data_IF_130668855472
#
_entry.id   IF_130668855472
#
_cell.length_a   1.000
_cell.length_b   1.000
_cell.length_c   1.000
_cell.angle_alpha   90.00
_cell.angle_beta   90.00
_cell.angle_gamma   90.00
#
_symmetry.space_group_name_H-M   'P 1'
#
loop_
_entity.id
_entity.type
_entity.pdbx_description
1 polymer ?
#
# COMPACT_ATOMS: atom_id res chain seq x y z
N UNK A 1 4.89 23.93 -13.26
CA UNK A 1 4.87 22.58 -12.79
C UNK A 1 5.84 22.04 -13.07
N UNK A 2 6.68 21.58 -11.44
CA UNK A 2 7.74 21.03 -11.50
C UNK A 2 8.42 19.85 -11.09
N UNK A 3 8.08 19.26 -12.26
CA UNK A 3 8.13 17.37 -11.91
C UNK A 3 9.27 17.48 -10.98
N UNK A 4 8.92 16.98 -9.60
CA UNK A 4 9.11 16.12 -8.61
C UNK A 4 9.99 15.02 -8.73
N UNK A 5 11.18 15.38 -9.43
CA UNK A 5 11.88 13.86 -9.75
C UNK A 5 12.97 13.99 -9.25
N UNK A 6 13.29 12.85 -8.62
CA UNK A 6 14.50 12.65 -7.51
C UNK A 6 15.33 11.29 -7.75
N UNK A 7 16.71 11.35 -8.22
CA UNK A 7 17.37 9.71 -8.17
C UNK A 7 17.22 9.21 -6.73
N UNK A 8 17.25 7.84 -7.06
CA UNK A 8 17.08 7.01 -5.92
C UNK A 8 18.56 6.88 -5.48
N UNK A 9 19.36 7.13 -4.69
CA UNK A 9 20.37 6.89 -3.89
C UNK A 9 21.19 5.26 -4.67
N UNK A 10 22.14 5.01 -5.09
CA UNK A 10 22.33 3.94 -5.09
C UNK A 10 21.87 3.14 -6.24
N UNK A 11 21.11 3.40 -7.01
CA UNK A 11 19.63 2.58 -8.02
C UNK A 11 19.67 4.08 -9.15
N UNK A 12 20.01 4.86 -9.52
CA UNK A 12 19.99 5.72 -10.83
C UNK A 12 18.67 5.70 -11.13
N UNK A 13 17.65 5.17 -10.39
CA UNK A 13 16.56 4.91 -10.79
C UNK A 13 15.48 6.28 -10.19
N UNK A 14 14.62 6.89 -11.29
CA UNK A 14 13.91 8.11 -10.84
C UNK A 14 12.67 8.08 -9.89
N UNK A 15 12.63 8.43 -9.07
CA UNK A 15 10.93 8.09 -7.82
C UNK A 15 10.39 9.19 -8.40
N UNK A 16 9.16 9.14 -9.23
CA UNK A 16 8.18 9.44 -9.79
C UNK A 16 6.97 10.02 -8.03
N UNK A 17 6.67 11.05 -8.35
CA UNK A 17 5.74 11.35 -7.33
C UNK A 17 4.37 11.13 -8.06
N UNK A 18 3.54 10.13 -7.53
CA UNK A 18 2.31 9.67 -8.03
C UNK A 18 1.15 10.32 -7.60
N UNK A 19 1.41 11.15 -7.05
CA UNK A 19 -0.10 11.66 -5.87
C UNK A 19 -1.10 12.87 -6.76
N UNK A 20 -0.34 13.96 -7.46
CA UNK A 20 -1.03 14.27 -8.19
C UNK A 20 -1.90 13.87 -9.80
N UNK A 21 -1.31 12.96 -9.59
CA UNK A 21 -2.25 12.12 -10.87
C UNK A 21 -3.01 11.03 -10.23
N UNK A 22 -2.64 10.73 -9.09
CA UNK A 22 -4.09 9.84 -8.38
C UNK A 22 -4.93 10.75 -7.58
N UNK A 23 -5.02 12.32 -7.19
CA UNK A 23 -5.74 12.95 -7.46
C UNK A 23 -6.57 13.25 -8.56
N UNK A 24 -6.15 13.24 -9.42
CA UNK A 24 -6.64 13.63 -11.11
C UNK A 24 -7.84 12.62 -11.13
N UNK A 25 -7.12 11.04 -11.19
CA UNK A 25 -7.94 10.08 -11.27
C UNK A 25 -8.85 10.27 -10.48
N UNK A 26 -8.86 9.72 -9.27
CA UNK A 26 -9.65 10.23 -8.34
C UNK A 26 -11.52 11.22 -8.57
N UNK A 27 -11.15 12.74 -9.28
CA UNK A 27 -11.74 13.37 -9.83
C UNK A 27 -12.46 12.84 -10.89
N UNK A 28 -11.87 12.18 -11.63
CA UNK A 28 -12.45 11.35 -12.65
C UNK A 28 -13.03 9.87 -12.10
N UNK A 29 -13.26 9.80 -10.88
CA UNK A 29 -13.91 8.67 -10.30
C UNK A 29 -13.50 7.31 -10.49
N UNK A 30 -12.12 7.52 -10.97
CA UNK A 30 -11.83 6.14 -11.35
C UNK A 30 -11.04 5.45 -10.12
N UNK A 31 -10.93 6.12 -9.41
CA UNK A 31 -10.45 5.51 -8.20
C UNK A 31 -10.51 6.14 -6.70
N UNK A 32 -10.63 5.68 -5.39
CA UNK A 32 -10.78 6.57 -4.07
C UNK A 32 -9.29 6.46 -4.14
N UNK A 33 -8.84 7.86 -3.37
CA UNK A 33 -7.51 8.25 -2.49
C UNK A 33 -7.64 7.97 -1.33
N UNK A 34 -7.04 6.99 -0.28
CA UNK A 34 -6.80 6.76 1.03
C UNK A 34 -6.12 7.95 1.39
N UNK A 35 -6.98 9.14 1.85
CA UNK A 35 -5.99 10.28 2.38
C UNK A 35 -5.72 9.53 4.09
N UNK A 36 -4.88 10.33 4.72
CA UNK A 36 -4.44 10.19 6.07
C UNK A 36 -5.27 11.50 6.77
N UNK A 37 -6.16 11.19 7.78
CA UNK A 37 -6.84 11.49 8.62
C UNK A 37 -6.30 12.65 9.60
N UNK A 38 -6.89 13.47 10.56
CA UNK A 38 -6.37 13.88 11.74
C UNK A 38 -6.18 12.40 12.94
N UNK A 39 -7.17 11.90 13.13
CA UNK A 39 -7.68 11.00 13.85
C UNK A 39 -6.11 9.72 13.67
N UNK A 40 -5.16 9.99 12.33
CA UNK A 40 -4.29 8.83 12.31
C UNK A 40 -3.23 9.36 13.25
N UNK A 41 -3.40 10.55 13.68
CA UNK A 41 -2.08 11.38 14.85
C UNK A 41 -0.47 11.95 13.44
N UNK A 42 -0.92 11.76 12.22
CA UNK A 42 0.25 11.93 11.30
C UNK A 42 1.29 12.64 11.70
N UNK A 43 2.80 12.42 11.66
CA UNK A 43 3.81 13.20 12.08
C UNK A 43 4.47 13.30 10.69
N UNK A 44 5.32 14.03 10.31
CA UNK A 44 6.03 14.75 9.30
C UNK A 44 7.42 14.49 9.34
N UNK A 45 8.16 13.53 8.78
CA UNK A 45 9.63 13.01 9.15
C UNK A 45 9.98 13.41 7.48
N UNK A 46 11.57 13.34 7.20
CA UNK A 46 12.70 13.02 5.93
C UNK A 46 12.55 12.16 5.93
N UNK A 47 12.66 11.25 4.79
CA UNK A 47 13.29 10.66 4.14
C UNK A 47 14.28 10.61 3.61
N UNK A 48 14.98 9.11 3.53
CA UNK A 48 16.37 9.08 3.49
C UNK A 48 16.64 9.64 1.77
N UNK A 49 15.71 10.29 1.07
CA UNK A 49 15.73 11.20 -0.14
C UNK A 49 15.43 12.38 0.01
N UNK A 50 15.43 12.99 0.84
CA UNK A 50 14.74 14.16 1.88
C UNK A 50 13.24 14.83 1.62
N UNK A 51 12.65 13.66 0.86
CA UNK A 51 11.01 14.22 0.82
C UNK A 51 10.58 14.43 2.53
N UNK A 52 9.94 15.45 2.46
CA UNK A 52 8.93 15.65 4.08
C UNK A 52 7.40 14.46 3.59
N UNK A 53 7.78 13.16 4.04
CA UNK A 53 6.71 12.55 4.47
C UNK A 53 5.64 12.58 5.36
N UNK A 54 4.07 12.87 5.30
CA UNK A 54 3.23 12.54 6.22
C UNK A 54 2.98 11.60 6.38
N UNK A 55 3.44 10.96 7.78
CA UNK A 55 3.24 9.57 8.21
C UNK A 55 2.16 9.17 9.00
N UNK A 56 1.72 8.23 8.97
CA UNK A 56 0.56 8.17 9.65
C UNK A 56 0.56 7.05 10.84
N UNK A 57 0.48 7.61 12.30
CA UNK A 57 0.88 6.57 13.54
C UNK A 57 -0.01 5.85 14.33
N UNK A 58 -1.45 6.17 13.71
CA UNK A 58 -2.15 5.44 14.89
C UNK A 58 -3.58 5.59 13.86
N UNK A 59 -4.50 4.40 14.17
CA UNK A 59 -5.51 3.50 13.48
C UNK A 59 -5.01 3.17 12.06
N UNK A 60 -4.14 2.50 12.23
CA UNK A 60 -3.40 1.21 11.60
C UNK A 60 -3.73 0.00 11.23
N UNK A 61 -4.14 -0.48 9.91
CA UNK A 61 -4.36 -1.75 9.40
C UNK A 61 -3.09 -2.48 9.33
N UNK A 62 -2.85 -3.49 10.12
CA UNK A 62 -1.77 -4.53 10.38
C UNK A 62 -2.15 -5.61 8.97
N UNK A 63 -1.33 -5.57 8.08
CA UNK A 63 -0.97 -6.12 7.25
C UNK A 63 -0.21 -7.63 7.38
N UNK A 64 -0.57 -8.41 7.48
CA UNK A 64 -0.18 -9.54 7.68
C UNK A 64 1.04 -10.07 6.45
N UNK A 65 2.44 -10.70 6.95
CA UNK A 65 2.46 -11.38 5.34
C UNK A 65 2.86 -12.84 6.40
N UNK A 66 2.27 -13.54 4.97
CA UNK A 66 2.63 -14.88 5.02
C UNK A 66 4.29 -15.68 5.40
N UNK A 67 5.40 -14.75 4.82
CA UNK A 67 6.55 -15.34 5.26
C UNK A 67 6.43 -15.21 6.83
N UNK A 68 6.25 -13.60 7.39
CA UNK A 68 6.64 -13.21 8.50
C UNK A 68 5.34 -13.72 9.38
N UNK A 69 4.19 -13.75 9.17
CA UNK A 69 3.42 -14.05 10.22
C UNK A 69 3.34 -15.68 9.95
N UNK A 70 3.64 -16.42 9.05
CA UNK A 70 3.37 -18.38 8.80
C UNK A 70 4.62 -18.66 9.35
N UNK A 71 5.80 -17.84 8.81
CA UNK A 71 6.66 -19.06 9.39
C UNK A 71 7.98 -18.03 10.55
N UNK A 72 7.43 -16.95 10.53
CA UNK A 72 9.16 -15.82 11.77
C UNK A 72 8.08 -15.60 12.41
N UNK A 73 6.96 -15.93 13.75
CA UNK A 73 5.96 -14.52 13.83
C UNK A 73 6.83 -14.07 15.42
N UNK A 74 7.77 -14.24 15.61
CA UNK A 74 8.84 -13.36 16.58
C UNK A 74 8.47 -11.97 15.98
N UNK A 75 8.68 -11.78 14.32
CA UNK A 75 9.02 -10.63 13.91
C UNK A 75 7.29 -10.01 14.10
N UNK A 76 6.41 -10.53 13.82
CA UNK A 76 5.12 -9.59 13.84
C UNK A 76 4.41 -9.16 15.86
N UNK A 77 4.98 -10.38 16.55
CA UNK A 77 4.61 -10.45 17.92
C UNK A 77 5.73 -9.41 18.31
N UNK A 78 6.63 -9.05 18.23
CA UNK A 78 7.69 -7.41 18.49
C UNK A 78 6.84 -6.31 17.56
N UNK A 79 6.83 -6.45 16.81
CA UNK A 79 6.02 -5.20 16.14
C UNK A 79 4.54 -4.60 16.56
N UNK A 80 3.71 -5.44 17.12
CA UNK A 80 2.52 -5.24 17.95
C UNK A 80 2.93 -4.94 19.59
N UNK A 81 4.09 -6.15 20.15
CA UNK A 81 4.38 -5.66 21.33
C UNK A 81 4.78 -3.56 21.40
N UNK A 82 5.60 -3.86 20.72
CA UNK A 82 6.34 -2.00 20.32
C UNK A 82 4.90 -1.12 20.18
N UNK A 83 3.64 -1.58 19.41
CA UNK A 83 2.93 -0.65 19.47
C UNK A 83 1.86 -0.21 20.51
N UNK A 84 2.10 -1.56 21.24
CA UNK A 84 0.93 -1.98 22.93
C UNK A 84 1.89 -0.36 23.49
N UNK A 85 3.22 -1.12 23.68
CA UNK A 85 4.06 -0.37 24.69
C UNK A 85 3.79 1.45 24.27
N UNK A 86 3.69 1.56 23.00
CA UNK A 86 4.14 3.35 22.02
C UNK A 86 2.52 3.78 21.94
N UNK A 87 1.43 3.15 23.03
CA UNK A 87 -0.34 3.20 22.61
C UNK A 87 -0.93 3.26 21.22
N UNK A 88 -0.49 2.93 20.76
CA UNK A 88 -0.68 3.01 19.02
C UNK A 88 -2.36 2.01 18.82
N UNK A 89 -2.95 2.21 17.97
CA UNK A 89 -4.17 1.61 18.02
C UNK A 89 -3.80 1.13 16.89
N UNK A 90 -4.21 -0.51 16.26
CA UNK A 90 -4.02 -0.72 14.83
C UNK A 90 -5.32 -2.09 14.88
N UNK A 91 -5.88 -2.45 13.80
CA UNK A 91 -6.54 -3.09 13.61
C UNK A 91 -5.55 -4.37 13.42
N UNK A 92 -5.73 -5.75 13.89
CA UNK A 92 -5.13 -6.81 13.86
C UNK A 92 -6.05 -7.49 12.87
N UNK A 93 -6.10 -7.54 11.56
CA UNK A 93 -7.33 -8.00 10.48
C UNK A 93 -7.57 -9.48 10.43
N UNK A 94 -8.54 -10.08 10.74
CA UNK A 94 -8.74 -11.16 10.18
C UNK A 94 -9.38 -11.44 8.66
N UNK A 95 -9.64 -10.94 7.88
CA UNK A 95 -10.26 -10.63 6.47
C UNK A 95 -9.29 -10.44 5.13
N UNK A 96 -7.56 -10.05 5.62
CA UNK A 96 -6.78 -9.72 4.90
C UNK A 96 -6.33 -10.86 3.88
N UNK A 97 -5.84 -10.67 2.54
CA UNK A 97 -5.45 -11.84 1.80
C UNK A 97 -3.83 -11.76 1.69
N UNK A 98 -3.82 -12.67 0.88
CA UNK A 98 -1.90 -12.62 0.97
C UNK A 98 -1.50 -11.66 0.22
N UNK A 99 -0.89 -10.84 -0.08
CA UNK A 99 0.15 -10.13 -1.04
C UNK A 99 0.69 -10.59 -1.88
N UNK A 100 0.67 -12.10 -2.22
CA UNK A 100 1.30 -12.78 -3.61
C UNK A 100 2.45 -12.36 -4.04
N UNK A 101 3.25 -11.55 -3.74
CA UNK A 101 4.65 -11.11 -3.59
C UNK A 101 5.35 -12.16 -4.19
N UNK A 102 5.48 -13.30 -3.68
CA UNK A 102 6.63 -14.21 -3.88
C UNK A 102 6.76 -14.39 -5.24
N UNK A 103 5.62 -14.60 -5.70
CA UNK A 103 5.58 -14.92 -7.54
C UNK A 103 5.85 -13.84 -8.05
N UNK A 104 5.86 -12.42 -7.69
CA UNK A 104 6.24 -10.96 -7.95
C UNK A 104 8.04 -10.47 -7.81
N UNK A 105 9.02 -11.42 -6.97
CA UNK A 105 10.38 -11.48 -7.29
C UNK A 105 10.71 -12.90 -7.40
N UNK A 106 9.59 -13.99 -7.89
CA UNK A 106 10.03 -15.27 -8.02
C UNK A 106 9.85 -15.66 -9.55
N UNK A 107 9.85 -15.15 -10.87
CA UNK A 107 10.27 -15.50 -12.45
C UNK A 107 8.92 -14.92 -13.48
N UNK A 108 9.09 -15.43 -14.15
CA UNK A 108 8.70 -14.49 -15.89
C UNK A 108 7.00 -15.01 -15.60
N UNK A 109 6.65 -15.80 -14.96
CA UNK A 109 5.04 -16.15 -14.69
C UNK A 109 3.75 -15.01 -13.84
N UNK A 110 4.30 -13.97 -13.20
CA UNK A 110 3.61 -13.04 -13.09
C UNK A 110 2.75 -12.36 -13.93
N UNK A 111 1.70 -12.50 -13.38
CA UNK A 111 0.72 -11.85 -14.02
C UNK A 111 0.40 -10.01 -13.05
N UNK A 112 0.77 -9.48 -13.83
CA UNK A 112 0.57 -8.06 -12.74
C UNK A 112 -1.25 -7.62 -12.91
N UNK A 113 -2.10 -7.67 -13.90
CA UNK A 113 -3.83 -7.95 -12.88
C UNK A 113 -4.15 -8.25 -12.47
N UNK A 114 -3.43 -9.25 -11.58
CA UNK A 114 -3.73 -10.32 -10.41
C UNK A 114 -3.39 -9.94 -9.34
N UNK A 115 -1.99 -9.57 -9.45
CA UNK A 115 -0.94 -9.22 -8.75
C UNK A 115 -1.75 -7.63 -8.21
N UNK A 116 -2.29 -6.94 -9.03
CA UNK A 116 -2.27 -5.44 -8.66
C UNK A 116 -4.56 -5.44 -7.96
N UNK A 117 -4.83 -6.22 -8.53
CA UNK A 117 -6.66 -6.92 -7.96
C UNK A 117 -6.03 -6.93 -6.55
N UNK A 118 -4.75 -7.87 -6.19
CA UNK A 118 -5.05 -8.93 -5.08
C UNK A 118 -4.18 -7.34 -3.79
N UNK A 119 -3.62 -6.54 -4.14
CA UNK A 119 -2.85 -5.57 -3.48
C UNK A 119 -4.56 -4.70 -3.44
N UNK A 120 -5.11 -3.85 -4.85
CA UNK A 120 -6.05 -3.41 -4.36
C UNK A 120 -7.16 -3.39 -3.57
N UNK A 121 -8.21 -5.29 -3.16
CA UNK A 121 -8.74 -5.69 -2.59
C UNK A 121 -8.24 -5.12 -0.91
N UNK A 122 -6.88 -5.51 -0.90
CA UNK A 122 -5.99 -5.22 0.62
C UNK A 122 -5.84 -3.75 0.78
N UNK A 123 -5.73 -2.94 -0.07
CA UNK A 123 -6.34 -1.59 0.27
C UNK A 123 -7.75 -1.00 0.39
N UNK A 124 -8.31 -1.37 -0.26
CA UNK A 124 -9.86 -1.53 0.02
C UNK A 124 -10.35 -2.07 1.24
N UNK A 125 -10.15 -3.08 1.75
CA UNK A 125 -10.00 -3.46 3.01
C UNK A 125 -9.94 -2.59 4.51
N UNK A 126 -8.69 -2.46 3.88
CA UNK A 126 -8.16 -1.15 5.00
C UNK A 126 -9.27 0.15 5.05
N UNK A 127 -9.70 0.86 3.82
CA UNK A 127 -10.28 1.54 3.56
C UNK A 127 -11.91 1.24 4.25
N UNK A 128 -12.31 0.69 4.19
CA UNK A 128 -13.90 -0.21 4.83
C UNK A 128 -13.51 0.15 6.82
N UNK A 129 -12.47 -0.65 7.24
CA UNK A 129 -12.18 -0.55 8.07
C UNK A 129 -11.82 0.97 9.29
N UNK A 130 -11.52 1.76 8.36
CA UNK A 130 -11.24 3.28 8.32
C UNK A 130 -9.95 3.20 9.04
N UNK A 131 -9.18 2.14 8.81
CA UNK A 131 -7.45 2.19 8.99
C UNK A 131 -6.64 2.31 8.34
N UNK A 132 -5.70 2.70 8.64
CA UNK A 132 -4.54 3.13 7.17
C UNK A 132 -3.53 1.68 7.40
N UNK A 133 -3.47 1.56 6.14
CA UNK A 133 -2.57 0.77 5.61
C UNK A 133 -1.00 0.20 6.59
N UNK A 134 -0.78 -0.50 7.07
CA UNK A 134 0.37 -0.58 7.84
C UNK A 134 1.48 -2.24 7.52
N UNK A 135 2.21 -1.80 6.37
CA UNK A 135 2.46 -2.77 5.65
C UNK A 135 4.07 -2.83 5.91
N UNK A 136 4.53 -4.42 7.09
CA UNK A 136 5.79 -3.88 7.34
C UNK A 136 6.90 -4.95 6.66
N UNK A 137 6.10 -6.31 5.64
CA UNK A 137 7.07 -6.70 5.25
C UNK A 137 7.22 -6.75 4.15
N UNK A 138 8.87 -6.33 4.06
CA UNK A 138 9.44 -5.72 2.44
C UNK A 138 9.06 -6.12 1.42
N UNK A 139 8.73 -7.21 1.27
CA UNK A 139 8.41 -7.84 -0.10
C UNK A 139 7.12 -7.24 -0.59
N UNK A 140 5.60 -7.52 0.64
CA UNK A 140 4.28 -6.61 0.04
C UNK A 140 4.66 -5.57 -0.05
N UNK A 141 5.63 -4.49 1.08
CA UNK A 141 5.56 -3.12 0.59
C UNK A 141 6.43 -3.06 -0.87
N UNK A 142 7.24 -3.71 -0.85
CA UNK A 142 7.48 -3.13 -2.47
C UNK A 142 7.09 -3.76 -3.92
N UNK A 143 6.05 -4.79 -3.68
CA UNK A 143 5.08 -5.37 -4.61
C UNK A 143 3.66 -3.79 -4.76
N UNK A 144 3.17 -3.74 -3.65
CA UNK A 144 2.04 -2.83 -3.25
C UNK A 144 2.58 -1.35 -3.93
N UNK A 145 3.73 -1.39 -3.33
CA UNK A 145 4.53 0.10 -3.98
C UNK A 145 4.30 -0.04 -5.86
N UNK A 146 4.87 -0.74 -5.86
CA UNK A 146 4.90 -1.53 -7.57
C UNK A 146 3.20 -1.13 -8.19
N UNK A 147 2.23 -2.29 -7.41
CA UNK A 147 1.16 -2.14 -7.99
C UNK A 147 0.24 -0.89 -8.33
N UNK A 148 0.31 0.19 -6.95
CA UNK A 148 -0.06 1.18 -7.00
C UNK A 148 0.44 2.35 -8.05
N UNK A 149 1.68 1.90 -8.41
CA UNK A 149 2.34 2.95 -9.40
C UNK A 149 1.64 2.27 -10.60
N UNK A 150 1.49 0.97 -11.05
CA UNK A 150 0.97 0.36 -12.42
C UNK A 150 -0.68 0.84 -12.60
N UNK A 151 -0.99 1.05 -11.71
CA UNK A 151 -2.64 1.34 -11.16
C UNK A 151 -2.78 2.65 -11.64
N UNK A 152 -1.84 3.55 -11.50
CA UNK A 152 -1.77 5.41 -11.85
C UNK A 152 -0.87 5.35 -12.74
N UNK A 153 -0.51 4.74 -13.52
CA UNK A 153 0.02 4.99 -14.83
C UNK A 153 -0.49 4.45 -16.25
N UNK A 154 -1.12 3.39 -15.57
CA UNK A 154 -2.06 2.35 -16.69
C UNK A 154 -3.37 2.41 -16.57
N UNK A 155 -3.78 2.54 -17.68
CA UNK A 155 -5.54 2.97 -17.34
C UNK A 155 -6.15 1.59 -17.93
N UNK A 156 -5.41 0.80 -18.86
CA UNK A 156 -5.83 -0.74 -19.04
C UNK A 156 -6.02 -1.42 -18.35
N UNK A 157 -4.79 -1.34 -17.56
CA UNK A 157 -4.28 -2.74 -16.42
C UNK A 157 -5.80 -2.08 -15.09
N UNK A 158 -5.44 -0.54 -14.84
CA UNK A 158 -6.92 0.00 -13.40
C UNK A 158 -7.75 -0.56 -14.34
N UNK A 159 -8.30 0.09 -15.51
CA UNK A 159 -9.76 -0.67 -15.90
C UNK A 159 -10.09 -2.12 -15.55
N UNK A 160 -9.21 -3.38 -15.65
CA UNK A 160 -9.34 -4.73 -15.56
C UNK A 160 -9.31 -5.09 -14.13
N UNK A 161 -8.84 -4.06 -13.54
CA UNK A 161 -8.75 -4.09 -11.86
C UNK A 161 -10.14 -3.96 -11.47
N UNK A 162 -10.53 -2.68 -12.23
CA UNK A 162 -11.92 -2.04 -11.11
C UNK A 162 -12.78 -3.23 -11.41
N UNK A 163 -12.70 -3.92 -12.64
CA UNK A 163 -13.96 -4.71 -13.10
C UNK A 163 -14.07 -5.91 -12.15
N UNK A 164 -12.70 -6.55 -11.74
CA UNK A 164 -12.46 -7.57 -10.93
C UNK A 164 -12.62 -7.17 -9.21
N UNK A 165 -12.71 -5.64 -8.97
CA UNK A 165 -13.34 -5.43 -7.86
C UNK A 165 -14.42 -5.55 -7.79
N UNK A 166 -14.92 -5.31 -8.35
CA UNK A 166 -16.93 -4.95 -8.88
C UNK A 166 -17.46 -5.92 -8.65
N UNK A 167 -16.98 -7.23 -9.33
CA UNK A 167 -17.45 -8.24 -9.28
C UNK A 167 -17.75 -9.20 -7.58
N UNK A 168 -16.76 -8.23 -6.86
CA UNK A 168 -16.40 -8.56 -5.68
C UNK A 168 -17.01 -7.79 -4.38
N UNK A 169 -18.03 -6.63 -4.78
CA UNK A 169 -18.52 -5.31 -4.11
C UNK A 169 -17.50 -4.61 -3.63
N UNK A 170 -16.59 -4.06 -4.14
CA UNK A 170 -15.07 -3.19 -3.87
C UNK A 170 -15.07 -2.30 -5.07
N UNK A 171 -14.64 -1.35 -3.93
CA UNK A 171 -13.81 -0.34 -4.80
C UNK A 171 -12.56 -0.24 -4.84
N UNK A 172 -11.78 0.56 -6.22
CA UNK A 172 -10.42 0.93 -6.41
C UNK A 172 -10.32 1.84 -5.22
N UNK A 173 -9.04 1.37 -4.24
CA UNK A 173 -8.70 2.35 -3.54
C UNK A 173 -7.57 2.08 -3.22
N UNK A 174 -6.54 3.60 -3.09
CA UNK A 174 -5.13 3.62 -3.36
C UNK A 174 -4.65 4.34 -1.99
#
# INVERSE_FOLDING_TARGET
VEERTERRQGTGKKVVDVREEMDRLEEQGELIVHRIRAENRPVEMKTLFGWTKRIPTNRLWHHKSCGQCGNIPGYPSSLLWVMNETGREYLNEPHQTSCTAWNYHGTATSNPVALAAVAARNFHRAYETHHFPLIHCGTSFGDYKEMRKLLVENAEVRHKVREILRSMDRDLVL
#
